data_IF_851090563133
#
_entry.id   IF_851090563133
#
_cell.length_a   1.000
_cell.length_b   1.000
_cell.length_c   1.000
_cell.angle_alpha   90.00
_cell.angle_beta   90.00
_cell.angle_gamma   90.00
#
_symmetry.space_group_name_H-M   'P 1'
#
loop_
_entity.id
_entity.type
_entity.pdbx_description
1 polymer ?
#
# COMPACT_ATOMS: atom_id res chain seq x y z
N UNK A 1 16.59 12.49 7.63
CA UNK A 1 16.03 11.09 7.37
C UNK A 1 17.57 10.12 7.55
N UNK A 2 17.44 9.37 8.67
CA UNK A 2 18.38 8.49 8.23
C UNK A 2 18.76 7.41 7.27
N UNK A 3 19.47 7.22 6.23
CA UNK A 3 19.40 6.35 5.27
C UNK A 3 19.81 5.14 6.56
N UNK A 4 18.75 4.21 6.21
CA UNK A 4 18.91 3.07 6.46
C UNK A 4 20.43 2.00 5.92
N UNK A 5 20.80 1.92 7.66
CA UNK A 5 22.47 1.56 7.39
C UNK A 5 21.93 0.13 6.52
N UNK A 6 22.58 0.04 5.07
CA UNK A 6 21.87 -0.62 4.15
C UNK A 6 22.08 -2.14 4.85
N UNK A 7 22.04 -3.14 3.39
CA UNK A 7 22.56 -4.13 3.77
C UNK A 7 23.63 -4.89 4.33
N UNK A 8 24.87 -4.10 4.31
CA UNK A 8 25.71 -3.54 5.27
C UNK A 8 25.79 -4.09 6.67
N UNK A 9 24.85 -3.89 7.97
CA UNK A 9 24.41 -3.77 8.77
C UNK A 9 23.28 -5.26 9.12
N UNK A 10 23.85 -6.22 9.27
CA UNK A 10 22.97 -7.20 9.66
C UNK A 10 23.12 -8.19 10.99
N UNK A 11 22.91 -9.13 11.38
CA UNK A 11 22.67 -10.19 12.31
C UNK A 11 23.25 -11.46 11.55
N UNK A 12 24.11 -12.06 11.20
CA UNK A 12 24.42 -13.44 10.51
C UNK A 12 23.42 -14.35 11.74
N UNK A 13 22.17 -14.88 11.28
CA UNK A 13 21.46 -15.79 11.67
C UNK A 13 22.19 -17.28 11.43
N UNK A 14 23.00 -17.69 10.59
CA UNK A 14 23.59 -18.91 10.75
C UNK A 14 23.72 -19.97 11.71
N UNK A 15 23.60 -19.46 13.10
CA UNK A 15 23.50 -20.78 14.04
C UNK A 15 21.93 -20.70 14.86
N UNK A 16 21.26 -19.76 14.12
CA UNK A 16 19.62 -19.61 14.81
C UNK A 16 19.08 -20.88 13.92
N UNK A 17 19.37 -20.76 12.35
CA UNK A 17 18.63 -21.23 11.14
C UNK A 17 19.70 -22.35 10.54
N UNK A 18 19.20 -24.01 10.39
CA UNK A 18 19.77 -25.19 10.18
C UNK A 18 19.29 -26.04 8.79
N UNK A 19 19.49 -26.04 8.23
CA UNK A 19 19.32 -26.87 6.75
C UNK A 19 19.43 -27.98 7.36
N UNK A 20 18.46 -29.38 6.83
CA UNK A 20 19.02 -30.72 7.06
C UNK A 20 20.64 -31.02 6.09
N UNK A 21 21.32 -31.97 6.97
CA UNK A 21 23.02 -32.40 6.48
C UNK A 21 22.95 -32.36 5.23
N UNK A 22 21.77 -32.56 4.40
CA UNK A 22 22.18 -33.46 2.76
C UNK A 22 21.05 -32.22 1.86
N UNK A 23 21.54 -30.91 2.72
CA UNK A 23 21.17 -29.84 1.65
C UNK A 23 20.77 -29.85 0.13
N UNK A 24 22.23 -29.78 -0.15
CA UNK A 24 22.39 -29.58 -1.72
C UNK A 24 21.89 -30.71 -2.41
N UNK A 25 21.46 -31.94 -1.58
CA UNK A 25 21.10 -33.02 -2.72
C UNK A 25 19.82 -33.26 -2.67
N UNK A 26 18.85 -32.46 -1.62
CA UNK A 26 17.35 -31.76 -1.38
C UNK A 26 17.12 -32.32 -3.12
N UNK A 27 15.56 -33.00 -3.11
CA UNK A 27 15.24 -32.77 -3.97
C UNK A 27 13.82 -31.67 -4.66
N UNK A 28 14.01 -30.96 -4.84
CA UNK A 28 12.67 -29.84 -5.19
C UNK A 28 12.25 -30.42 -6.42
N UNK A 29 10.87 -30.91 -5.90
CA UNK A 29 10.05 -31.26 -7.18
C UNK A 29 9.23 -30.43 -7.60
N UNK A 30 8.83 -30.64 -8.73
CA UNK A 30 8.16 -29.09 -9.95
C UNK A 30 7.73 -29.92 -11.35
N UNK A 31 6.94 -30.56 -11.20
CA UNK A 31 6.11 -30.84 -12.48
C UNK A 31 6.59 -32.50 -11.93
N UNK A 32 7.08 -32.85 -13.00
CA UNK A 32 7.90 -34.18 -13.50
C UNK A 32 9.60 -34.14 -13.09
N UNK A 33 9.81 -32.24 -12.57
CA UNK A 33 11.46 -32.19 -12.98
C UNK A 33 11.65 -32.56 -11.23
N UNK A 34 13.09 -33.29 -11.22
CA UNK A 34 13.76 -33.52 -9.86
C UNK A 34 14.81 -31.93 -10.16
N UNK A 35 15.03 -31.49 -8.98
CA UNK A 35 15.91 -30.26 -9.13
C UNK A 35 16.61 -30.50 -7.62
N UNK A 36 18.24 -30.29 -7.53
CA UNK A 36 19.06 -29.97 -6.70
C UNK A 36 19.90 -29.60 -7.06
N UNK A 37 21.14 -29.31 -5.92
CA UNK A 37 22.19 -28.81 -6.15
C UNK A 37 22.48 -26.57 -5.91
N UNK A 38 21.33 -26.69 -4.50
CA UNK A 38 21.19 -25.12 -4.26
C UNK A 38 22.15 -25.42 -3.10
N UNK A 39 22.78 -24.49 -2.93
CA UNK A 39 23.14 -23.74 -1.76
C UNK A 39 22.90 -23.00 -1.25
N UNK A 40 22.86 -22.25 -0.04
CA UNK A 40 22.21 -21.48 0.91
C UNK A 40 23.79 -20.45 0.59
N UNK A 41 23.46 -18.76 -0.20
CA UNK A 41 24.01 -17.67 -0.02
C UNK A 41 24.25 -16.69 1.05
N UNK A 42 23.11 -16.64 1.97
CA UNK A 42 23.01 -16.01 3.08
C UNK A 42 21.70 -16.58 4.20
N UNK A 43 22.16 -16.67 5.32
CA UNK A 43 20.85 -16.17 6.19
C UNK A 43 21.19 -15.00 7.06
N UNK A 44 20.47 -13.90 7.38
CA UNK A 44 20.00 -12.33 7.59
C UNK A 44 19.23 -12.36 8.36
N UNK A 45 19.44 -11.49 9.83
CA UNK A 45 18.61 -11.14 10.49
C UNK A 45 18.69 -9.39 10.76
N UNK A 46 17.51 -8.52 9.96
CA UNK A 46 17.81 -7.25 10.13
C UNK A 46 16.87 -6.88 10.52
N UNK A 47 16.99 -5.74 11.09
CA UNK A 47 15.90 -4.75 11.96
C UNK A 47 16.20 -3.30 11.52
N UNK A 48 14.58 -2.32 11.43
CA UNK A 48 15.04 -0.93 11.31
C UNK A 48 14.85 -0.29 12.24
N UNK A 49 15.30 -0.70 13.74
CA UNK A 49 15.80 -0.06 14.93
C UNK A 49 14.00 0.62 15.73
N UNK A 50 13.06 0.30 14.84
CA UNK A 50 11.94 0.65 15.34
C UNK A 50 11.36 -0.52 15.61
N UNK A 51 10.25 -1.30 14.66
CA UNK A 51 9.41 -2.39 15.14
C UNK A 51 9.43 -3.51 14.11
N UNK A 52 10.01 -3.32 12.57
CA UNK A 52 10.53 -4.49 11.51
C UNK A 52 11.62 -5.04 12.13
N UNK A 53 11.47 -5.92 11.87
CA UNK A 53 12.18 -7.25 11.80
C UNK A 53 11.92 -8.51 10.36
N UNK A 54 12.92 -8.14 9.83
CA UNK A 54 12.91 -9.39 8.77
C UNK A 54 14.01 -10.29 9.12
N UNK A 55 13.69 -11.49 8.71
CA UNK A 55 15.00 -12.36 8.61
C UNK A 55 14.89 -12.62 6.98
N UNK A 56 15.87 -13.06 6.07
CA UNK A 56 16.39 -13.21 5.09
C UNK A 56 16.95 -14.56 4.81
N UNK A 57 16.58 -15.51 4.08
CA UNK A 57 17.62 -16.56 3.33
C UNK A 57 17.46 -16.48 2.17
N UNK A 58 18.37 -16.55 1.85
CA UNK A 58 18.65 -16.65 -0.07
C UNK A 58 19.52 -18.04 0.04
N UNK A 59 19.54 -18.56 -1.76
CA UNK A 59 19.31 -19.66 -1.84
C UNK A 59 20.09 -19.67 -3.28
N UNK A 60 21.05 -20.17 -3.62
CA UNK A 60 21.47 -20.35 -5.04
C UNK A 60 22.08 -21.12 -5.74
N UNK A 61 21.16 -21.22 -6.92
CA UNK A 61 21.47 -22.61 -7.69
C UNK A 61 21.47 -22.23 -9.02
N UNK A 62 22.45 -23.02 -9.94
CA UNK A 62 22.46 -23.27 -11.20
C UNK A 62 22.05 -24.14 -12.12
N UNK A 63 20.96 -23.54 -12.74
CA UNK A 63 20.84 -24.39 -13.94
C UNK A 63 21.60 -24.43 -15.13
N UNK A 64 22.46 -23.31 -15.21
CA UNK A 64 22.90 -22.47 -15.83
C UNK A 64 24.35 -23.43 -16.15
N UNK A 65 24.42 -24.58 -17.06
CA UNK A 65 25.48 -25.30 -17.62
C UNK A 65 25.46 -26.93 -17.68
N UNK A 66 24.26 -27.00 -17.24
CA UNK A 66 23.75 -28.49 -17.46
C UNK A 66 23.30 -28.41 -18.97
N UNK A 67 24.13 -28.76 -19.79
CA UNK A 67 23.59 -28.92 -20.97
C UNK A 67 22.50 -29.53 -21.32
N UNK A 68 21.52 -29.25 -21.89
CA UNK A 68 20.13 -30.10 -22.63
C UNK A 68 18.87 -29.85 -21.53
N UNK A 69 19.23 -29.14 -20.69
CA UNK A 69 18.17 -29.13 -19.68
C UNK A 69 16.87 -28.10 -20.17
N UNK A 70 15.36 -28.18 -19.97
CA UNK A 70 14.92 -27.21 -20.52
C UNK A 70 14.93 -26.66 -19.47
N UNK A 71 14.36 -25.15 -20.18
CA UNK A 71 13.53 -24.02 -19.15
C UNK A 71 12.59 -24.56 -18.56
N UNK A 72 12.11 -24.11 -17.18
CA UNK A 72 10.86 -24.04 -16.70
C UNK A 72 9.61 -23.67 -17.55
N UNK A 73 8.75 -24.36 -17.20
CA UNK A 73 7.10 -24.12 -17.58
C UNK A 73 7.23 -22.68 -15.88
N UNK A 74 6.29 -21.92 -16.66
CA UNK A 74 6.01 -20.92 -15.59
C UNK A 74 5.22 -21.18 -14.25
N UNK A 75 4.61 -22.34 -14.91
CA UNK A 75 3.55 -22.71 -13.40
C UNK A 75 4.96 -23.68 -12.53
N UNK A 76 5.43 -24.44 -13.40
CA UNK A 76 6.55 -25.27 -12.69
C UNK A 76 7.74 -24.20 -11.76
N UNK A 77 8.25 -23.03 -12.02
CA UNK A 77 9.11 -22.15 -11.61
C UNK A 77 7.78 -21.86 -10.00
N UNK A 78 6.88 -21.68 -10.46
CA UNK A 78 5.90 -21.37 -8.80
C UNK A 78 5.91 -22.08 -8.19
N UNK A 79 5.14 -23.65 -8.43
CA UNK A 79 5.55 -24.93 -8.00
C UNK A 79 6.60 -25.04 -6.88
N UNK A 80 7.91 -24.83 -7.98
CA UNK A 80 9.32 -24.84 -7.43
C UNK A 80 9.25 -24.29 -6.10
N UNK A 81 9.07 -22.73 -6.64
CA UNK A 81 9.51 -21.19 -5.12
C UNK A 81 8.37 -21.93 -3.64
N UNK A 82 7.32 -22.69 -4.26
CA UNK A 82 6.55 -22.71 -2.97
C UNK A 82 6.90 -24.10 -2.55
N UNK A 83 7.43 -25.33 -2.83
CA UNK A 83 7.79 -26.07 -2.38
C UNK A 83 9.51 -25.62 -1.05
N UNK A 84 9.84 -25.11 -1.48
CA UNK A 84 10.94 -24.66 -1.00
C UNK A 84 10.38 -23.61 0.76
N UNK A 85 9.56 -23.78 0.63
CA UNK A 85 8.45 -23.26 1.74
C UNK A 85 8.09 -24.51 2.98
N UNK A 86 8.09 -25.77 1.89
CA UNK A 86 8.20 -27.51 2.55
C UNK A 86 9.33 -27.99 2.96
N UNK A 87 10.80 -26.79 2.89
CA UNK A 87 11.74 -27.39 3.24
C UNK A 87 11.82 -28.01 5.01
N UNK A 88 12.47 -29.06 5.35
CA UNK A 88 12.02 -28.91 6.92
C UNK A 88 13.52 -28.39 7.26
N UNK A 89 13.61 -28.15 8.42
CA UNK A 89 14.35 -26.83 9.05
C UNK A 89 14.43 -27.15 10.50
N UNK A 90 15.78 -26.69 10.80
CA UNK A 90 15.51 -26.73 12.26
C UNK A 90 16.36 -25.27 13.09
N UNK A 91 15.36 -24.62 13.76
CA UNK A 91 15.18 -23.28 14.56
C UNK A 91 15.86 -23.82 15.90
N UNK A 92 16.35 -22.85 16.29
CA UNK A 92 17.42 -23.22 17.74
C UNK A 92 16.26 -22.67 18.59
N UNK A 93 16.33 -23.89 19.43
CA UNK A 93 14.57 -23.32 20.73
C UNK A 93 15.31 -22.64 22.11
N UNK A 94 13.78 -22.03 22.25
CA UNK A 94 13.65 -21.61 23.60
C UNK A 94 14.42 -22.32 24.91
N UNK A 95 15.92 -22.58 25.03
CA UNK A 95 15.62 -23.55 26.25
C UNK A 95 17.47 -23.38 26.71
N UNK A 96 17.81 -24.30 27.91
CA UNK A 96 19.43 -24.64 28.42
C UNK A 96 19.63 -25.64 27.91
N UNK A 97 20.24 -25.57 26.69
CA UNK A 97 20.82 -26.80 25.69
C UNK A 97 20.57 -26.81 24.12
N UNK A 98 21.30 -27.20 23.38
CA UNK A 98 21.27 -27.77 21.92
C UNK A 98 20.35 -27.48 21.69
N UNK A 99 18.70 -27.83 21.73
CA UNK A 99 17.51 -28.00 21.30
C UNK A 99 16.96 -27.02 20.43
N UNK A 100 16.82 -27.96 19.60
CA UNK A 100 15.80 -27.30 18.11
C UNK A 100 14.59 -27.81 17.80
N UNK A 101 13.68 -26.37 17.31
CA UNK A 101 12.22 -27.10 17.01
C UNK A 101 12.68 -27.30 15.45
N UNK A 102 12.16 -28.43 15.08
CA UNK A 102 11.91 -29.11 13.53
C UNK A 102 10.90 -28.47 13.13
N UNK A 103 10.78 -27.51 12.12
CA UNK A 103 9.72 -27.07 11.33
C UNK A 103 10.45 -27.03 9.67
N UNK A 104 8.82 -26.84 8.83
CA UNK A 104 8.98 -26.24 7.54
C UNK A 104 9.15 -25.06 7.35
N UNK A 105 10.55 -24.68 6.69
CA UNK A 105 10.49 -22.92 6.06
C UNK A 105 9.62 -21.95 5.71
N UNK A 106 7.92 -22.59 5.80
CA UNK A 106 7.16 -21.74 5.51
C UNK A 106 6.31 -21.33 6.67
N UNK A 107 6.66 -22.39 7.69
CA UNK A 107 6.10 -22.61 9.07
C UNK A 107 7.01 -21.75 10.29
N UNK A 108 8.43 -21.23 9.94
CA UNK A 108 9.45 -20.99 10.72
C UNK A 108 9.15 -19.86 11.69
N UNK A 109 7.95 -19.03 10.76
CA UNK A 109 8.03 -17.71 11.92
C UNK A 109 7.80 -17.74 12.97
N UNK A 110 6.93 -18.66 13.90
CA UNK A 110 6.56 -18.68 15.05
C UNK A 110 7.87 -18.78 16.18
N UNK A 111 8.61 -20.23 15.41
CA UNK A 111 10.26 -20.60 16.62
C UNK A 111 11.13 -19.82 15.72
N UNK A 112 11.20 -18.55 15.07
CA UNK A 112 11.91 -17.29 15.06
C UNK A 112 11.75 -16.36 16.18
N UNK A 113 10.37 -16.06 16.12
CA UNK A 113 9.42 -15.09 16.77
C UNK A 113 10.06 -15.80 18.14
N UNK A 114 9.76 -16.93 18.60
CA UNK A 114 10.15 -17.12 20.28
C UNK A 114 11.48 -16.79 20.75
N UNK A 115 12.70 -17.16 19.83
CA UNK A 115 13.71 -17.21 19.69
C UNK A 115 14.60 -15.59 20.04
N UNK A 116 13.97 -14.59 19.01
CA UNK A 116 14.34 -13.16 18.67
C UNK A 116 13.93 -12.64 20.08
N UNK A 117 12.19 -12.86 20.63
CA UNK A 117 11.95 -12.39 21.83
C UNK A 117 12.95 -13.02 22.78
N UNK A 118 13.67 -14.22 23.50
CA UNK A 118 14.20 -14.29 24.05
C UNK A 118 15.66 -13.99 24.58
N UNK A 119 16.12 -13.51 23.06
CA UNK A 119 17.65 -13.10 23.03
C UNK A 119 17.57 -11.64 22.81
N UNK A 120 16.63 -10.76 22.74
CA UNK A 120 16.43 -9.00 23.06
C UNK A 120 15.84 -9.06 24.02
N UNK A 121 15.24 -9.30 24.93
CA UNK A 121 14.11 -9.65 26.50
C UNK A 121 14.56 -10.70 27.64
N UNK A 122 16.61 -10.33 27.55
CA UNK A 122 17.06 -11.17 28.93
C UNK A 122 16.46 -10.77 30.11
N UNK A 123 15.30 -11.21 30.89
CA UNK A 123 15.26 -10.95 32.04
C UNK A 123 16.02 -11.55 33.16
N UNK A 124 16.20 -10.71 34.28
CA UNK A 124 16.55 -11.49 35.72
C UNK A 124 15.73 -12.83 35.94
N UNK A 125 16.03 -14.00 36.30
CA UNK A 125 15.55 -14.89 37.25
C UNK A 125 14.10 -15.14 37.61
N UNK A 126 13.66 -13.57 38.16
CA UNK A 126 13.14 -13.18 38.72
C UNK A 126 11.62 -12.75 38.29
N UNK A 127 11.47 -12.47 37.15
CA UNK A 127 10.73 -11.38 36.21
C UNK A 127 9.86 -12.34 35.50
N UNK A 128 8.58 -11.92 35.52
CA UNK A 128 7.19 -12.58 34.48
C UNK A 128 8.32 -12.82 32.94
N UNK A 129 7.31 -14.06 32.45
CA UNK A 129 8.28 -14.23 31.31
C UNK A 129 7.54 -13.52 30.05
N UNK A 130 8.72 -13.18 29.25
CA UNK A 130 8.71 -12.19 28.41
C UNK A 130 7.10 -12.32 27.39
N UNK A 131 6.13 -11.14 27.13
CA UNK A 131 4.62 -11.94 26.61
C UNK A 131 4.76 -11.82 25.34
N UNK A 132 4.61 -13.25 24.74
CA UNK A 132 4.50 -13.63 23.64
C UNK A 132 3.83 -12.72 22.65
N UNK A 133 2.83 -11.55 22.86
CA UNK A 133 2.49 -10.92 22.22
C UNK A 133 3.30 -9.52 21.98
N UNK A 134 4.64 -9.34 22.23
CA UNK A 134 5.45 -8.47 21.77
C UNK A 134 6.12 -8.65 20.51
N UNK A 135 6.16 -10.16 20.19
CA UNK A 135 6.43 -10.30 19.01
C UNK A 135 6.12 -10.73 18.01
N UNK A 136 4.99 -10.87 16.70
CA UNK A 136 4.35 -11.70 16.01
C UNK A 136 5.09 -11.80 14.37
N UNK A 137 4.82 -13.41 13.80
CA UNK A 137 5.37 -13.42 13.32
C UNK A 137 4.35 -12.95 11.75
N UNK A 138 4.67 -12.48 10.79
CA UNK A 138 4.75 -11.95 9.57
C UNK A 138 4.49 -13.40 8.39
N UNK A 139 3.85 -13.23 7.60
CA UNK A 139 3.84 -14.12 6.27
C UNK A 139 4.88 -13.79 5.61
N UNK A 140 5.19 -15.24 5.02
CA UNK A 140 6.56 -15.30 4.11
C UNK A 140 6.67 -14.96 2.95
N UNK A 141 7.83 -14.08 2.14
CA UNK A 141 7.25 -13.60 0.45
C UNK A 141 8.73 -14.74 0.01
N UNK A 142 8.20 -14.83 -1.01
CA UNK A 142 9.20 -15.45 -1.68
C UNK A 142 9.34 -14.45 -2.83
N UNK A 143 10.91 -14.87 -3.70
CA UNK A 143 11.46 -13.67 -4.21
C UNK A 143 12.35 -14.64 -5.43
N UNK A 144 12.21 -14.39 -6.86
CA UNK A 144 13.38 -15.17 -7.75
C UNK A 144 13.81 -14.19 -8.47
N UNK A 145 15.09 -14.36 -8.87
CA UNK A 145 15.98 -14.11 -9.61
C UNK A 145 16.55 -14.53 -10.42
N UNK A 146 16.04 -14.92 -11.77
CA UNK A 146 16.59 -15.63 -12.90
C UNK A 146 16.68 -14.90 -14.02
N UNK A 147 16.93 -16.05 -15.45
CA UNK A 147 17.25 -15.58 -16.52
C UNK A 147 16.19 -16.30 -17.07
N UNK A 148 15.76 -15.45 -18.66
CA UNK A 148 14.73 -16.38 -19.54
C UNK A 148 15.29 -17.69 -19.92
N UNK A 149 16.54 -18.47 -19.84
CA UNK A 149 17.03 -19.35 -20.26
C UNK A 149 16.77 -20.50 -19.04
N UNK A 150 16.75 -20.03 -17.86
CA UNK A 150 16.30 -20.88 -16.64
C UNK A 150 14.82 -21.27 -16.41
N UNK A 151 13.74 -20.36 -16.64
CA UNK A 151 12.59 -20.42 -16.46
C UNK A 151 11.47 -19.49 -17.28
N UNK A 152 10.24 -19.82 -17.66
CA UNK A 152 9.59 -18.79 -18.00
C UNK A 152 8.71 -18.20 -16.84
N UNK A 153 8.47 -17.09 -17.31
CA UNK A 153 7.35 -16.16 -16.20
C UNK A 153 6.12 -16.95 -16.45
N UNK A 154 5.58 -17.35 -14.92
CA UNK A 154 4.52 -17.52 -15.22
C UNK A 154 2.89 -17.04 -15.84
N UNK A 155 1.97 -17.75 -16.74
CA UNK A 155 1.18 -16.56 -17.26
C UNK A 155 0.40 -16.14 -16.67
N UNK A 156 0.29 -15.75 -15.39
CA UNK A 156 -1.02 -15.20 -14.54
C UNK A 156 -0.43 -14.27 -13.46
N UNK A 157 0.64 -14.02 -13.92
CA UNK A 157 2.24 -13.21 -13.09
C UNK A 157 1.65 -11.81 -13.54
N UNK A 158 1.22 -10.83 -12.98
CA UNK A 158 1.07 -9.31 -13.39
C UNK A 158 2.32 -8.80 -13.85
N UNK A 159 3.24 -8.26 -14.52
CA UNK A 159 3.97 -7.31 -15.26
C UNK A 159 3.82 -6.59 -14.44
N UNK A 160 4.91 -5.94 -14.07
CA UNK A 160 4.87 -4.10 -13.11
C UNK A 160 5.71 -3.60 -13.99
N UNK A 161 5.46 -2.60 -14.95
CA UNK A 161 6.45 -1.67 -15.40
C UNK A 161 6.96 -0.99 -14.28
N UNK A 162 8.16 -0.86 -14.49
CA UNK A 162 9.22 -0.01 -14.00
C UNK A 162 9.42 1.51 -14.08
N UNK A 163 9.12 1.61 -15.06
CA UNK A 163 9.35 2.89 -15.94
C UNK A 163 10.55 3.44 -16.10
N UNK A 164 11.28 2.55 -16.13
CA UNK A 164 12.99 2.85 -16.22
C UNK A 164 13.58 1.25 -16.71
N UNK A 165 14.15 1.19 -17.87
CA UNK A 165 14.74 0.10 -18.78
C UNK A 165 16.28 -0.16 -17.57
N UNK A 166 15.92 -1.18 -16.63
CA UNK A 166 17.14 -1.68 -15.93
C UNK A 166 17.92 -3.02 -16.33
N UNK A 167 17.05 -3.51 -17.86
CA UNK A 167 17.53 -4.80 -18.50
C UNK A 167 16.76 -6.07 -17.55
N UNK A 168 15.58 -5.88 -17.13
CA UNK A 168 14.79 -7.01 -16.14
C UNK A 168 13.58 -6.72 -16.40
N UNK A 169 12.92 -7.66 -16.28
CA UNK A 169 11.72 -7.71 -16.21
C UNK A 169 10.58 -7.85 -14.31
N UNK A 170 10.27 -7.34 -13.89
CA UNK A 170 9.14 -7.46 -12.74
C UNK A 170 7.93 -8.14 -13.13
N UNK A 171 7.85 -8.62 -12.38
CA UNK A 171 6.81 -9.50 -11.95
C UNK A 171 5.91 -9.83 -10.51
N UNK A 172 4.30 -10.30 -10.61
CA UNK A 172 4.02 -10.39 -9.27
C UNK A 172 3.05 -11.80 -9.21
N UNK A 173 3.24 -12.63 -8.59
CA UNK A 173 1.90 -13.32 -8.27
C UNK A 173 1.65 -13.70 -7.28
N UNK A 174 0.29 -14.53 -6.94
CA UNK A 174 0.34 -15.17 -5.66
C UNK A 174 0.63 -16.49 -5.99
N UNK A 175 0.72 -17.40 -4.45
CA UNK A 175 0.92 -18.86 -4.14
C UNK A 175 -0.42 -19.51 -3.38
N UNK A 176 -1.04 -20.09 -3.17
CA UNK A 176 -1.27 -20.92 -2.06
C UNK A 176 -0.27 -22.20 -1.43
N UNK A 177 -0.32 -21.72 -0.09
CA UNK A 177 0.88 -22.53 0.93
C UNK A 177 0.12 -22.81 2.15
N UNK A 178 -0.62 -23.78 1.79
CA UNK A 178 -1.11 -24.42 3.50
C UNK A 178 -2.33 -23.94 3.66
N UNK A 179 -3.20 -23.20 2.96
CA UNK A 179 -4.43 -22.50 3.12
C UNK A 179 -3.84 -20.90 3.21
N UNK A 180 -2.45 -20.43 3.19
CA UNK A 180 -2.57 -19.32 3.15
C UNK A 180 -2.08 -18.86 1.56
N UNK A 181 -1.80 -17.48 1.26
CA UNK A 181 -1.75 -17.07 0.23
C UNK A 181 -0.31 -16.19 0.79
N UNK A 182 0.84 -16.68 -0.44
CA UNK A 182 2.61 -16.01 -0.21
C UNK A 182 2.80 -15.23 -1.47
N UNK A 183 3.06 -13.84 -1.27
CA UNK A 183 3.47 -13.38 -2.35
C UNK A 183 4.52 -13.74 -3.29
N UNK A 184 4.84 -13.61 -4.44
CA UNK A 184 6.01 -14.19 -5.07
C UNK A 184 6.38 -13.05 -6.20
N UNK A 185 7.22 -12.75 -6.11
CA UNK A 185 8.03 -11.52 -6.62
C UNK A 185 9.07 -12.32 -7.78
N UNK A 186 8.85 -12.08 -9.26
CA UNK A 186 9.70 -12.46 -10.03
C UNK A 186 10.75 -11.50 -11.02
N UNK A 187 11.73 -11.51 -10.76
CA UNK A 187 12.37 -10.62 -11.51
C UNK A 187 13.37 -11.48 -12.52
N UNK A 188 12.92 -11.02 -14.02
CA UNK A 188 13.38 -11.96 -15.17
C UNK A 188 14.66 -11.00 -16.08
N UNK A 189 16.32 -11.42 -15.51
CA UNK A 189 16.93 -10.86 -16.35
C UNK A 189 16.83 -10.98 -17.91
N UNK A 190 16.22 -9.69 -18.18
CA UNK A 190 15.95 -9.60 -19.92
C UNK A 190 17.02 -9.63 -20.90
N UNK A 191 18.04 -8.12 -20.04
CA UNK A 191 19.37 -8.01 -21.00
C UNK A 191 20.88 -8.68 -20.34
N UNK A 192 22.01 -8.88 -21.40
CA UNK A 192 22.66 -9.65 -20.61
C UNK A 192 24.17 -8.90 -19.51
N UNK A 193 23.18 -7.74 -19.50
CA UNK A 193 24.11 -6.77 -18.78
C UNK A 193 22.91 -6.17 -17.77
N UNK A 194 22.14 -7.02 -16.83
CA UNK A 194 21.37 -6.16 -16.04
C UNK A 194 22.11 -5.16 -15.73
N UNK A 195 21.64 -3.57 -14.88
CA UNK A 195 22.18 -2.99 -14.00
C UNK A 195 21.93 -3.17 -12.37
N UNK A 196 23.51 -4.34 -12.11
CA UNK A 196 23.21 -4.70 -10.82
C UNK A 196 23.26 -3.66 -9.76
N UNK A 197 23.45 -2.46 -9.78
CA UNK A 197 22.76 -1.91 -8.31
C UNK A 197 21.95 -1.82 -8.59
N UNK A 198 20.52 -1.05 -9.66
CA UNK A 198 19.28 -0.96 -9.72
C UNK A 198 18.41 -2.20 -9.41
N UNK A 199 19.35 -3.57 -9.76
CA UNK A 199 18.88 -4.90 -9.46
C UNK A 199 18.85 -4.80 -7.60
N UNK A 200 20.29 -4.76 -7.32
CA UNK A 200 20.19 -5.10 -5.92
C UNK A 200 19.13 -3.92 -5.11
N UNK A 201 19.20 -2.82 -5.33
CA UNK A 201 18.16 -1.67 -4.93
C UNK A 201 16.60 -2.52 -5.01
N UNK A 202 16.52 -2.77 -6.30
CA UNK A 202 14.98 -3.33 -6.59
C UNK A 202 14.64 -4.38 -5.63
N UNK A 203 15.84 -5.53 -5.25
CA UNK A 203 15.50 -6.57 -4.06
C UNK A 203 15.34 -6.13 -3.07
N UNK A 204 15.88 -4.99 -2.59
CA UNK A 204 16.12 -4.57 -1.47
C UNK A 204 14.52 -3.66 -1.03
N UNK A 205 14.10 -3.06 -1.95
CA UNK A 205 13.09 -2.18 -2.29
C UNK A 205 11.42 -3.28 -1.93
N UNK A 206 11.69 -4.46 -2.59
CA UNK A 206 10.15 -5.12 -2.67
C UNK A 206 10.32 -5.99 -0.83
N UNK A 207 11.49 -6.36 -0.75
CA UNK A 207 11.85 -7.22 0.69
C UNK A 207 11.44 -6.08 1.81
N UNK A 208 11.75 -4.96 1.74
CA UNK A 208 11.43 -3.78 2.60
C UNK A 208 9.52 -3.63 2.61
N UNK A 209 9.35 -3.42 1.28
CA UNK A 209 8.04 -3.09 0.94
C UNK A 209 7.03 -4.27 1.61
N UNK A 210 7.39 -5.34 1.38
CA UNK A 210 6.54 -6.57 2.62
C UNK A 210 6.53 -6.54 3.72
N UNK A 211 8.21 -5.98 4.42
CA UNK A 211 8.31 -5.83 6.04
C UNK A 211 7.45 -4.71 6.24
N UNK A 212 7.14 -3.70 6.21
CA UNK A 212 6.45 -2.99 6.74
C UNK A 212 5.21 -2.63 6.63
N UNK A 213 4.65 -3.53 4.83
CA UNK A 213 3.67 -3.97 5.03
C UNK A 213 2.81 -4.67 6.00
N UNK A 214 3.50 -5.97 5.92
CA UNK A 214 3.36 -6.86 7.13
C UNK A 214 3.64 -6.30 8.83
N UNK A 215 4.40 -5.62 9.48
CA UNK A 215 4.34 -4.69 10.10
C UNK A 215 2.80 -4.39 10.74
N UNK A 216 2.45 -2.95 9.60
CA UNK A 216 1.21 -2.59 9.86
C UNK A 216 -0.24 -3.34 9.73
N UNK A 217 0.04 -4.36 8.81
CA UNK A 217 -1.19 -5.47 8.88
C UNK A 217 -1.45 -5.90 10.41
N UNK A 218 -0.30 -6.38 11.19
CA UNK A 218 -0.27 -7.01 12.76
C UNK A 218 -0.72 -6.43 13.36
N UNK A 219 -0.07 -4.99 13.39
CA UNK A 219 -0.35 -3.56 14.13
C UNK A 219 -1.81 -3.45 14.11
N UNK A 220 -2.19 -3.25 13.23
CA UNK A 220 -3.85 -2.93 12.59
C UNK A 220 -4.98 -4.35 13.56
N UNK A 221 -4.32 -5.64 13.28
CA UNK A 221 -5.07 -6.25 13.71
C UNK A 221 -4.95 -6.97 15.28
N UNK A 222 -3.80 -6.18 16.01
CA UNK A 222 -3.73 -6.02 16.97
C UNK A 222 -4.36 -4.94 17.47
N UNK A 223 -4.31 -3.39 17.24
CA UNK A 223 -5.88 -2.44 17.60
C UNK A 223 -6.83 -3.38 17.04
N UNK A 224 -7.41 -3.79 16.75
CA UNK A 224 -8.89 -3.91 16.20
C UNK A 224 -9.07 -5.07 17.29
N UNK A 225 -8.45 -5.90 18.00
CA UNK A 225 -8.60 -7.03 18.97
C UNK A 225 -8.57 -5.80 20.33
N UNK A 226 -7.61 -5.06 20.19
CA UNK A 226 -7.25 -4.27 21.71
C UNK A 226 -7.93 -3.04 21.74
N UNK A 227 -9.22 -2.47 21.03
CA UNK A 227 -9.77 -1.18 20.63
C UNK A 227 -10.87 -0.61 22.21
N UNK A 228 -10.71 -1.72 23.20
CA UNK A 228 -11.39 -2.00 24.24
C UNK A 228 -10.48 -1.53 25.43
N UNK A 229 -9.21 -1.41 25.67
CA UNK A 229 -8.50 -0.92 26.58
C UNK A 229 -7.89 0.63 26.90
N UNK A 230 -8.48 1.25 25.58
CA UNK A 230 -8.26 2.53 25.89
C UNK A 230 -6.71 3.00 26.38
N UNK A 231 -5.49 1.69 26.25
CA UNK A 231 -4.39 2.05 25.99
C UNK A 231 -3.46 3.03 24.92
N UNK A 232 -2.64 3.60 25.29
CA UNK A 232 -1.64 4.78 24.39
C UNK A 232 -1.94 4.63 23.17
N UNK A 233 -2.84 5.85 22.23
CA UNK A 233 -3.23 5.59 21.08
C UNK A 233 -1.49 6.35 20.35
N UNK A 234 -0.87 7.21 21.08
CA UNK A 234 0.32 8.06 20.40
C UNK A 234 1.46 7.34 19.76
N UNK A 235 1.76 6.34 20.04
CA UNK A 235 2.94 5.49 19.75
C UNK A 235 2.36 4.81 18.37
N UNK A 236 1.57 3.67 19.12
CA UNK A 236 0.84 3.47 17.60
C UNK A 236 0.78 4.56 16.27
N UNK A 237 -0.01 5.52 16.51
CA UNK A 237 -0.15 6.70 15.70
C UNK A 237 1.03 7.00 15.16
N UNK A 238 1.94 7.48 15.56
CA UNK A 238 3.54 7.67 15.42
C UNK A 238 3.99 6.50 14.76
N UNK A 239 4.12 5.39 14.92
CA UNK A 239 4.11 3.87 13.74
C UNK A 239 3.66 3.80 12.86
N UNK A 240 1.55 4.02 12.69
CA UNK A 240 1.56 4.12 11.35
C UNK A 240 1.59 5.03 10.49
N UNK A 241 1.75 6.59 11.29
CA UNK A 241 1.56 7.74 10.02
C UNK A 241 3.78 7.27 9.44
N UNK A 242 4.22 6.44 10.15
CA UNK A 242 5.46 6.28 9.76
C UNK A 242 5.90 5.37 8.84
N UNK A 243 4.68 4.26 8.93
CA UNK A 243 4.35 3.10 7.86
C UNK A 243 3.88 3.45 6.61
N UNK A 244 2.95 4.50 6.78
CA UNK A 244 2.25 5.24 6.17
C UNK A 244 3.18 5.66 4.75
N UNK A 245 3.86 6.60 5.44
CA UNK A 245 5.09 7.52 4.81
C UNK A 245 5.73 6.79 3.76
N UNK A 246 5.89 5.23 4.33
CA UNK A 246 6.85 4.16 3.79
C UNK A 246 5.96 3.93 2.29
N UNK A 247 4.72 3.84 2.88
CA UNK A 247 3.90 3.26 1.74
C UNK A 247 3.58 4.12 1.03
N UNK A 248 3.61 5.53 1.27
CA UNK A 248 2.73 6.58 -0.01
C UNK A 248 3.60 7.18 -0.68
N UNK A 249 4.90 7.45 -0.39
CA UNK A 249 6.22 7.54 -0.78
C UNK A 249 6.12 7.31 -2.37
N UNK A 250 5.77 8.51 -3.72
CA UNK A 250 5.96 8.31 -4.87
C UNK A 250 7.01 7.36 -5.42
N UNK A 251 8.46 7.62 -4.80
CA UNK A 251 9.67 7.33 -5.26
C UNK A 251 10.64 6.60 -4.32
N UNK A 252 11.15 5.18 -4.07
CA UNK A 252 11.79 4.72 -2.93
C UNK A 252 12.72 3.85 -4.20
N UNK A 253 13.99 4.31 -4.01
CA UNK A 253 14.93 3.30 -4.24
C UNK A 253 15.78 3.63 -5.83
N UNK A 254 15.25 4.91 -5.87
CA UNK A 254 15.40 5.29 -7.58
C UNK A 254 13.86 4.42 -8.58
N UNK A 255 12.90 3.92 -7.91
CA UNK A 255 11.99 3.39 -8.71
C UNK A 255 10.54 3.97 -8.08
N UNK A 256 9.79 4.32 -9.41
CA UNK A 256 8.68 4.42 -9.21
C UNK A 256 7.60 3.18 -8.46
N UNK A 257 7.07 3.70 -7.32
CA UNK A 257 6.44 3.20 -5.80
C UNK A 257 4.95 2.54 -6.25
N UNK A 258 4.32 3.76 -7.19
CA UNK A 258 3.11 3.16 -7.35
C UNK A 258 2.90 2.11 -8.46
N UNK A 259 3.50 1.44 -9.26
CA UNK A 259 3.40 0.09 -9.96
C UNK A 259 3.47 -1.11 -9.23
N UNK A 260 4.21 -1.09 -8.23
CA UNK A 260 4.74 -1.63 -7.54
C UNK A 260 3.78 -2.41 -6.18
N UNK A 261 3.45 -0.74 -5.67
CA UNK A 261 1.92 -1.28 -4.65
C UNK A 261 1.04 -1.57 -5.63
N UNK A 262 0.87 -1.20 -6.44
CA UNK A 262 -0.65 -1.46 -7.13
C UNK A 262 -0.68 -3.21 -7.20
N UNK A 263 0.47 -3.85 -7.57
CA UNK A 263 0.68 -5.10 -8.19
C UNK A 263 0.73 -5.94 -6.61
N UNK A 264 1.54 -5.38 -5.78
CA UNK A 264 1.48 -5.67 -4.50
C UNK A 264 -0.43 -5.57 -3.48
N UNK A 265 -1.00 -4.75 -3.78
CA UNK A 265 -2.18 -4.78 -3.32
C UNK A 265 -3.53 -5.13 -4.22
N UNK A 266 -3.18 -5.45 -5.35
CA UNK A 266 -4.49 -5.82 -6.02
C UNK A 266 -3.90 -7.44 -5.82
N UNK A 267 -3.13 -8.10 -5.60
CA UNK A 267 -2.38 -9.59 -5.64
C UNK A 267 -2.95 -9.84 -4.30
N UNK A 268 -2.74 -8.96 -2.89
CA UNK A 268 -2.55 -9.43 -1.69
C UNK A 268 -4.10 -9.79 -1.10
N UNK A 269 -4.94 -8.84 -1.52
CA UNK A 269 -6.44 -8.54 -1.23
C UNK A 269 -6.52 -8.28 0.23
N UNK A 270 -5.52 -7.23 0.59
CA UNK A 270 -4.82 -6.56 1.94
C UNK A 270 -5.58 -6.94 2.87
N UNK A 271 -6.77 -7.09 2.49
CA UNK A 271 -7.44 -6.67 4.25
C UNK A 271 -8.88 -6.81 3.35
N UNK A 272 -9.91 -7.85 4.69
CA UNK A 272 -10.96 -7.78 4.11
C UNK A 272 -11.25 -6.02 4.03
N UNK A 273 -12.56 -5.98 3.16
CA UNK A 273 -12.93 -4.20 2.74
C UNK A 273 -13.54 -3.55 3.86
N UNK A 274 -14.03 -4.53 4.80
CA UNK A 274 -14.11 -3.79 6.27
C UNK A 274 -12.99 -3.77 6.97
N UNK A 275 -12.25 -4.25 7.44
CA UNK A 275 -11.01 -4.06 8.22
C UNK A 275 -10.13 -2.67 7.27
N UNK A 276 -10.22 -2.46 6.29
CA UNK A 276 -9.56 -1.57 5.20
C UNK A 276 -10.08 -0.54 5.57
N UNK A 277 -10.94 -0.58 5.06
CA UNK A 277 -12.56 1.10 6.17
C UNK A 277 -12.01 1.41 7.80
N UNK A 278 -11.87 0.30 8.12
CA UNK A 278 -11.85 0.41 9.58
C UNK A 278 -10.33 1.47 9.89
N UNK A 279 -9.63 0.47 9.63
CA UNK A 279 -7.94 1.21 9.33
C UNK A 279 -7.90 2.99 8.57
N UNK A 280 -8.59 2.76 7.28
CA UNK A 280 -8.58 4.39 6.52
C UNK A 280 -9.56 5.28 7.69
N UNK A 281 -10.39 5.02 8.29
CA UNK A 281 -10.86 6.00 9.14
C UNK A 281 -9.99 5.91 10.51
N UNK A 282 -9.86 4.92 11.40
CA UNK A 282 -8.79 5.37 12.49
C UNK A 282 -7.64 6.16 11.98
N UNK A 283 -7.24 5.76 11.05
CA UNK A 283 -5.93 6.93 10.27
C UNK A 283 -6.42 8.62 9.86
N UNK A 284 -7.38 8.19 9.68
CA UNK A 284 -7.92 9.57 8.75
C UNK A 284 -8.67 10.44 10.74
N UNK A 285 -8.93 9.90 11.22
CA UNK A 285 -9.31 10.32 12.68
C UNK A 285 -8.01 10.73 13.86
N UNK A 286 -6.84 9.94 13.59
CA UNK A 286 -5.93 10.41 14.33
C UNK A 286 -5.16 11.52 13.10
N UNK A 287 -5.10 11.14 12.03
CA UNK A 287 -4.42 12.73 11.80
C UNK A 287 -5.09 13.41 11.50
N UNK A 288 -6.36 14.39 11.60
CA UNK A 288 -7.48 15.16 11.99
C UNK A 288 -6.86 15.80 13.40
N UNK A 289 -6.93 14.75 14.50
CA UNK A 289 -6.40 15.06 15.85
C UNK A 289 -5.01 15.52 15.98
N UNK A 290 -4.02 14.95 15.41
CA UNK A 290 -2.94 15.46 15.46
C UNK A 290 -2.11 16.93 14.84
N UNK A 291 -3.04 16.93 13.49
CA UNK A 291 -3.10 18.40 12.65
C UNK A 291 -4.28 19.23 13.50
N UNK A 292 -5.26 18.81 14.60
CA UNK A 292 -5.76 19.84 15.31
C UNK A 292 -4.63 20.53 16.55
N UNK A 293 -3.97 18.90 16.71
CA UNK A 293 -3.20 19.35 18.19
C UNK A 293 -1.92 20.20 17.60
N UNK A 294 -1.29 20.16 16.13
CA UNK A 294 -0.35 21.03 15.41
C UNK A 294 -1.10 22.34 15.48
N UNK A 295 -2.02 22.29 14.70
CA UNK A 295 -2.83 23.44 14.87
C UNK A 295 -2.76 24.29 16.30
N UNK A 296 -3.27 23.79 17.37
CA UNK A 296 -3.87 24.61 18.50
C UNK A 296 -2.40 24.69 19.49
N UNK A 297 -0.89 24.06 19.09
CA UNK A 297 0.29 24.00 19.21
C UNK A 297 0.85 25.68 18.49
N UNK A 298 0.55 25.51 16.95
CA UNK A 298 0.71 27.09 16.17
C UNK A 298 0.05 27.96 16.22
N UNK A 299 -1.08 28.30 16.91
CA UNK A 299 -1.77 29.16 17.59
C UNK A 299 -1.79 29.14 19.08
N UNK A 300 -1.23 28.37 19.71
CA UNK A 300 -0.90 29.19 20.97
C UNK A 300 0.66 30.11 20.48
N UNK A 301 1.25 29.53 19.69
CA UNK A 301 2.57 30.33 19.29
C UNK A 301 2.47 31.86 18.75
N UNK A 302 1.63 31.31 17.80
CA UNK A 302 1.25 32.42 17.09
C UNK A 302 0.72 33.64 18.03
N UNK A 303 0.29 33.37 19.09
CA UNK A 303 -0.49 34.20 20.14
C UNK A 303 0.84 35.13 21.18
N UNK A 304 1.72 34.34 20.85
CA UNK A 304 3.37 35.29 21.54
C UNK A 304 3.80 36.39 20.57
N UNK A 305 3.72 35.75 19.13
CA UNK A 305 4.26 36.69 18.55
C UNK A 305 3.54 37.90 17.36
N UNK A 306 2.64 38.19 17.87
CA UNK A 306 1.26 39.18 16.86
C UNK A 306 1.84 40.49 17.74
N UNK A 307 3.11 41.06 17.43
CA UNK A 307 3.42 42.85 17.87
C UNK A 307 3.93 43.33 16.66
N UNK A 308 3.76 42.81 15.43
CA UNK A 308 4.34 44.14 14.57
C UNK A 308 3.77 44.24 12.96
N UNK A 309 3.61 45.17 12.67
CA UNK A 309 2.55 45.56 11.47
C UNK A 309 2.92 45.84 10.03
N UNK A 310 2.05 45.96 8.97
CA UNK A 310 1.99 45.06 7.71
C UNK A 310 2.52 45.58 6.80
N UNK A 311 2.95 45.21 5.05
CA UNK A 311 3.31 45.41 3.91
C UNK A 311 2.73 44.43 3.19
N UNK A 312 2.21 44.75 2.27
CA UNK A 312 1.64 43.72 0.72
C UNK A 312 2.46 42.97 0.25
N UNK A 313 2.68 42.10 -0.34
CA UNK A 313 2.99 41.17 -0.74
C UNK A 313 2.42 39.69 -1.24
N UNK A 314 2.60 39.80 -2.65
CA UNK A 314 1.33 38.24 -2.98
C UNK A 314 2.18 37.00 -2.41
N UNK A 315 1.47 36.46 -1.68
CA UNK A 315 2.59 34.94 -1.51
C UNK A 315 1.98 34.30 -2.43
N UNK A 316 2.95 32.97 -2.76
CA UNK A 316 2.53 31.59 -3.15
C UNK A 316 1.74 30.95 -2.85
N UNK A 317 0.35 30.13 -3.05
CA UNK A 317 0.04 29.18 -2.52
C UNK A 317 0.38 27.91 -2.75
N UNK A 318 1.19 27.41 -1.65
CA UNK A 318 1.22 25.65 -1.96
C UNK A 318 0.19 24.65 -1.76
N UNK A 319 0.07 24.09 -3.01
CA UNK A 319 -0.94 23.30 -2.54
C UNK A 319 -0.09 21.84 -3.37
N UNK A 320 -0.47 20.69 -2.42
CA UNK A 320 0.18 19.58 -2.39
C UNK A 320 0.71 18.91 -3.85
N UNK A 321 2.19 19.27 -3.98
CA UNK A 321 2.49 18.40 -5.27
C UNK A 321 2.91 19.11 -6.74
N UNK A 322 1.67 19.71 -6.74
CA UNK A 322 1.76 20.63 -8.48
C UNK A 322 2.29 21.89 -8.38
N UNK A 323 2.86 22.29 -9.66
CA UNK A 323 3.12 23.77 -9.80
C UNK A 323 2.07 24.16 -10.75
N UNK A 324 0.48 24.94 -10.18
CA UNK A 324 -0.34 25.94 -11.26
C UNK A 324 0.08 26.94 -11.33
N UNK A 325 0.93 27.68 -13.00
CA UNK A 325 0.60 29.30 -12.78
C UNK A 325 -0.27 29.80 -13.70
N UNK A 326 -1.75 30.28 -13.34
CA UNK A 326 -2.34 30.89 -13.74
C UNK A 326 -2.13 32.77 -14.32
N UNK A 327 -1.72 32.37 -15.60
CA UNK A 327 -1.23 33.73 -16.21
C UNK A 327 -3.02 34.25 -16.67
N UNK A 328 -3.92 35.34 -17.00
CA UNK A 328 -4.52 35.67 -17.15
C UNK A 328 -5.08 35.78 -18.69
N UNK A 329 -5.90 35.09 -19.02
CA UNK A 329 -6.39 35.11 -20.02
C UNK A 329 -6.59 34.04 -21.51
N UNK A 330 -6.38 32.50 -20.69
CA UNK A 330 -6.51 31.56 -21.57
C UNK A 330 -7.63 30.98 -21.40
N UNK A 331 -8.46 30.71 -22.43
CA UNK A 331 -9.82 29.42 -22.53
C UNK A 331 -9.28 27.94 -22.53
N UNK A 332 -10.00 27.32 -21.69
CA UNK A 332 -9.72 25.77 -22.06
C UNK A 332 -10.32 24.63 -23.22
N UNK A 333 -9.11 24.39 -23.44
CA UNK A 333 -9.39 23.61 -24.25
C UNK A 333 -8.85 22.40 -24.05
N UNK A 334 -9.55 21.11 -23.71
CA UNK A 334 -9.05 19.43 -23.32
C UNK A 334 -8.43 20.00 -21.99
N UNK A 335 -9.88 18.79 -21.31
CA UNK A 335 -9.32 18.08 -19.72
C UNK A 335 -9.41 16.60 -20.27
N UNK A 336 -8.01 15.64 -20.18
CA UNK A 336 -7.89 14.57 -20.75
C UNK A 336 -8.11 14.12 -19.33
N UNK A 337 -8.61 13.58 -18.34
CA UNK A 337 -9.00 12.99 -17.16
C UNK A 337 -8.98 11.22 -17.79
N UNK A 338 -8.31 10.30 -18.38
CA UNK A 338 -8.13 9.17 -18.43
C UNK A 338 -8.40 8.17 -17.09
N UNK A 339 -9.93 8.10 -16.38
CA UNK A 339 -9.57 7.65 -15.32
C UNK A 339 -10.38 5.61 -15.59
N UNK A 340 -9.82 4.99 -15.93
CA UNK A 340 -10.25 3.52 -16.02
C UNK A 340 -9.88 2.83 -14.88
N UNK A 341 -10.54 3.59 -13.75
CA UNK A 341 -10.49 2.64 -12.33
C UNK A 341 -12.22 3.17 -11.70
N UNK A 342 -12.84 2.29 -11.07
CA UNK A 342 -14.07 1.93 -9.99
C UNK A 342 -13.89 3.27 -9.26
N UNK A 343 -14.23 4.57 -9.23
CA UNK A 343 -14.14 5.26 -7.86
C UNK A 343 -15.61 5.22 -7.02
N UNK A 344 -15.09 3.97 -5.66
CA UNK A 344 -15.79 4.02 -4.87
C UNK A 344 -15.77 5.25 -3.91
N UNK A 345 -16.74 6.41 -3.21
CA UNK A 345 -16.32 7.21 -2.74
C UNK A 345 -17.83 6.91 -1.88
N UNK A 346 -17.83 6.71 -0.25
CA UNK A 346 -19.56 6.22 0.73
C UNK A 346 -19.38 8.16 1.26
N UNK A 347 -19.78 8.90 1.03
CA UNK A 347 -20.28 10.09 1.51
C UNK A 347 -21.64 9.67 2.37
N UNK A 348 -21.61 9.36 3.62
CA UNK A 348 -22.53 9.01 4.87
C UNK A 348 -23.63 8.41 4.63
N UNK A 349 -23.53 6.94 5.24
CA UNK A 349 -24.92 5.84 5.76
C UNK A 349 -25.77 5.40 4.41
N UNK A 350 -25.79 6.08 2.77
CA UNK A 350 -26.32 5.92 2.01
C UNK A 350 -25.61 5.27 0.45
N UNK A 351 -25.85 4.39 -0.24
CA UNK A 351 -25.07 4.24 -1.50
C UNK A 351 -25.25 5.17 -2.68
N UNK A 352 -24.82 6.52 -1.79
CA UNK A 352 -25.53 7.71 -2.67
C UNK A 352 -24.63 7.85 -4.25
N UNK A 353 -23.50 7.80 -4.02
CA UNK A 353 -22.87 7.76 -5.40
C UNK A 353 -22.54 7.16 -5.97
N UNK A 354 -22.52 5.69 -5.82
CA UNK A 354 -22.16 4.46 -6.70
C UNK A 354 -23.54 4.60 -8.06
N UNK A 355 -24.57 4.62 -7.38
CA UNK A 355 -25.83 4.38 -7.45
C UNK A 355 -26.08 5.75 -8.74
N UNK A 356 -25.77 7.09 -7.86
CA UNK A 356 -25.46 8.21 -9.31
C UNK A 356 -24.84 7.94 -10.56
N UNK A 357 -24.14 7.34 -10.99
CA UNK A 357 -23.49 7.37 -12.01
C UNK A 357 -23.58 5.90 -12.91
N UNK A 358 -24.60 4.97 -12.49
CA UNK A 358 -25.56 4.12 -12.81
C UNK A 358 -26.93 4.74 -13.55
N UNK A 359 -27.18 5.84 -12.85
CA UNK A 359 -28.08 6.65 -12.80
C UNK A 359 -27.85 7.66 -14.09
N UNK A 360 -26.76 8.02 -13.77
CA UNK A 360 -26.69 9.46 -15.12
C UNK A 360 -26.32 8.23 -16.47
N UNK A 361 -25.76 7.70 -16.41
CA UNK A 361 -25.79 6.43 -17.38
C UNK A 361 -26.49 6.24 -18.25
N UNK A 362 -27.72 5.57 -17.48
CA UNK A 362 -28.72 4.85 -17.90
C UNK A 362 -29.89 6.06 -18.15
N UNK A 363 -29.66 7.19 -18.62
CA UNK A 363 -29.96 8.48 -18.73
C UNK A 363 -30.29 9.25 -19.75
N UNK A 364 -31.44 9.61 -20.49
CA UNK A 364 -31.63 9.98 -22.04
C UNK A 364 -30.79 11.48 -22.32
N UNK A 365 -29.94 11.97 -21.38
CA UNK A 365 -29.27 13.45 -21.05
C UNK A 365 -28.04 13.20 -22.12
N UNK A 366 -27.88 13.91 -23.04
CA UNK A 366 -26.73 14.06 -23.78
C UNK A 366 -25.71 13.43 -23.32
N UNK A 367 -24.68 13.30 -24.53
CA UNK A 367 -23.06 12.33 -23.61
C UNK A 367 -22.20 13.86 -23.10
N UNK A 368 -22.55 15.11 -23.10
CA UNK A 368 -21.58 16.32 -22.66
C UNK A 368 -21.72 16.50 -20.88
N UNK A 369 -23.54 16.32 -20.70
CA UNK A 369 -24.56 16.84 -19.95
C UNK A 369 -24.13 15.62 -19.05
N UNK A 370 -23.89 14.13 -19.01
CA UNK A 370 -23.58 13.24 -18.25
C UNK A 370 -22.25 13.49 -17.86
N UNK A 371 -21.43 13.79 -18.60
CA UNK A 371 -19.92 14.15 -18.57
C UNK A 371 -19.84 15.16 -17.63
N UNK A 372 -20.58 16.16 -17.27
CA UNK A 372 -20.38 17.27 -16.26
C UNK A 372 -20.87 16.73 -15.23
N UNK A 373 -22.40 15.95 -15.12
CA UNK A 373 -23.20 15.62 -13.76
C UNK A 373 -22.07 14.65 -13.14
N UNK A 374 -21.45 13.63 -13.81
CA UNK A 374 -20.09 12.79 -12.91
C UNK A 374 -18.88 13.99 -12.77
N UNK A 375 -18.37 14.66 -13.50
CA UNK A 375 -17.57 15.84 -12.70
C UNK A 375 -18.47 16.56 -11.80
N UNK A 376 -19.47 17.41 -11.82
CA UNK A 376 -20.23 17.39 -10.35
C UNK A 376 -19.90 16.79 -9.46
N UNK A 377 -20.47 15.49 -9.75
CA UNK A 377 -20.88 14.13 -8.12
C UNK A 377 -19.38 13.94 -7.59
N UNK A 378 -18.13 14.01 -8.02
CA UNK A 378 -17.09 14.30 -7.64
C UNK A 378 -16.57 15.39 -7.29
N UNK A 379 -17.21 16.20 -7.39
CA UNK A 379 -16.22 17.64 -6.70
C UNK A 379 -16.90 17.72 -5.74
N UNK A 380 -18.30 17.31 -5.71
CA UNK A 380 -19.25 17.46 -4.50
C UNK A 380 -18.70 16.56 -3.12
N UNK A 381 -18.21 14.76 -3.97
CA UNK A 381 -17.63 14.44 -3.05
C UNK A 381 -16.24 14.22 -2.65
N UNK A 382 -15.18 15.33 -3.25
CA UNK A 382 -14.08 15.94 -2.81
C UNK A 382 -14.36 17.41 -1.65
N UNK A 383 -15.65 18.04 -2.02
CA UNK A 383 -15.79 18.99 -0.83
C UNK A 383 -16.30 18.34 0.41
N UNK A 384 -17.63 17.76 0.10
CA UNK A 384 -18.10 17.01 1.08
C UNK A 384 -17.23 16.11 2.27
N UNK A 385 -15.91 15.79 1.85
CA UNK A 385 -14.52 15.29 2.92
C UNK A 385 -14.48 16.10 3.59
N UNK A 386 -14.82 17.48 3.18
CA UNK A 386 -13.75 18.34 3.90
C UNK A 386 -14.52 19.32 5.07
N UNK A 387 -16.11 18.98 5.01
CA UNK A 387 -16.94 19.56 5.47
C UNK A 387 -17.31 19.17 7.23
N UNK A 388 -17.75 19.49 8.16
CA UNK A 388 -18.70 19.36 9.06
C UNK A 388 -19.63 18.05 8.89
N UNK A 389 -19.67 17.15 9.70
CA UNK A 389 -20.80 15.53 8.86
C UNK A 389 -22.00 16.17 8.38
N UNK A 390 -22.70 17.39 9.22
CA UNK A 390 -24.06 17.89 8.87
C UNK A 390 -24.01 18.61 7.93
N UNK A 391 -23.04 19.61 7.64
CA UNK A 391 -23.17 20.28 5.86
C UNK A 391 -22.76 18.86 5.28
N UNK A 392 -22.17 18.08 5.34
CA UNK A 392 -21.59 16.79 3.83
C UNK A 392 -22.72 16.57 3.85
N UNK A 393 -23.82 15.71 4.99
CA UNK A 393 -24.91 15.16 4.82
C UNK A 393 -25.98 16.20 3.84
N UNK A 394 -26.06 17.30 4.02
CA UNK A 394 -26.92 18.56 3.54
C UNK A 394 -26.38 18.47 2.32
N UNK A 395 -25.06 18.44 1.85
CA UNK A 395 -24.71 18.89 0.70
C UNK A 395 -24.84 17.58 -0.48
N UNK A 396 -25.06 16.61 0.38
CA UNK A 396 -24.92 15.26 -0.49
C UNK A 396 -26.46 15.04 -0.86
N UNK A 397 -27.20 15.30 0.06
CA UNK A 397 -29.12 15.54 -0.40
C UNK A 397 -29.30 16.78 -1.36
N UNK A 398 -28.57 17.86 -1.96
CA UNK A 398 -28.36 18.82 -2.24
C UNK A 398 -28.39 18.00 -3.68
N UNK A 399 -26.99 17.40 -3.86
CA UNK A 399 -26.56 16.51 -5.12
C UNK A 399 -27.72 15.83 -5.70
N UNK A 400 -28.06 14.67 -4.56
CA UNK A 400 -29.15 13.91 -4.86
C UNK A 400 -30.35 14.87 -5.66
N UNK A 401 -31.07 15.90 -5.14
CA UNK A 401 -32.18 16.31 -5.41
C UNK A 401 -31.87 16.79 -6.72
N UNK A 402 -30.77 17.88 -6.80
CA UNK A 402 -30.19 18.71 -8.05
C UNK A 402 -30.09 17.16 -9.11
N UNK A 403 -29.70 15.87 -8.70
CA UNK A 403 -29.41 14.87 -9.94
C UNK A 403 -30.96 14.26 -10.12
N UNK A 404 -31.60 14.22 -9.39
CA UNK A 404 -32.85 13.76 -9.36
C UNK A 404 -33.75 14.78 -10.49
N UNK A 405 -33.98 15.61 -10.42
CA UNK A 405 -34.15 16.78 -11.12
C UNK A 405 -33.75 16.88 -12.61
N UNK A 406 -32.31 16.86 -12.48
CA UNK A 406 -31.47 17.10 -13.75
C UNK A 406 -31.78 15.78 -14.46
N UNK A 407 -32.15 14.27 -14.04
CA UNK A 407 -32.57 13.36 -14.94
C UNK A 407 -33.65 13.23 -14.89
N UNK A 408 -34.53 14.64 -14.41
CA UNK A 408 -36.44 14.33 -15.21
C UNK A 408 -36.30 14.44 -16.46
N UNK A 409 -37.91 13.64 -17.37
CA UNK A 409 -37.88 13.97 -18.61
C UNK A 409 -38.25 15.20 -18.82
N UNK A 410 -38.22 16.10 -17.93
CA UNK A 410 -38.61 17.83 -18.62
C UNK A 410 -38.11 18.49 -17.26
N UNK A 411 -36.61 18.67 -16.96
CA UNK A 411 -35.96 19.55 -15.72
C UNK A 411 -36.36 21.08 -15.78
N UNK A 412 -36.88 21.25 -14.63
CA UNK A 412 -37.20 22.52 -14.77
C UNK A 412 -35.68 23.44 -13.92
N UNK A 413 -35.39 24.38 -14.91
CA UNK A 413 -34.21 25.52 -14.48
C UNK A 413 -34.21 26.23 -13.22
N UNK A 414 -35.64 26.65 -12.77
CA UNK A 414 -35.66 27.39 -11.52
C UNK A 414 -35.36 26.53 -10.31
N UNK A 415 -35.62 24.91 -10.49
CA UNK A 415 -35.39 24.02 -9.55
C UNK A 415 -34.11 23.63 -9.10
N UNK A 416 -33.17 23.80 -10.34
CA UNK A 416 -31.82 23.42 -10.48
C UNK A 416 -31.15 24.24 -10.08
N UNK A 417 -31.44 25.89 -10.30
CA UNK A 417 -30.69 26.98 -9.75
C UNK A 417 -30.67 26.74 -8.59
N UNK A 418 -32.20 26.52 -7.68
CA UNK A 418 -31.75 26.56 -6.35
C UNK A 418 -31.23 25.24 -6.07
N UNK A 419 -30.76 24.08 -6.18
CA UNK A 419 -30.09 23.46 -5.67
C UNK A 419 -28.82 24.00 -6.27
N UNK A 420 -29.13 23.98 -7.04
CA UNK A 420 -27.39 24.91 -7.30
C UNK A 420 -26.58 25.59 -6.74
N UNK A 421 -27.44 26.61 -6.63
CA UNK A 421 -26.83 28.11 -5.71
C UNK A 421 -26.78 27.50 -3.79
N UNK A 422 -27.37 26.39 -3.67
CA UNK A 422 -27.44 25.60 -2.42
C UNK A 422 -25.55 25.08 -2.77
N UNK A 423 -25.78 23.77 -3.56
CA UNK A 423 -24.38 23.54 -3.73
C UNK A 423 -22.89 24.76 -3.55
N UNK A 424 -23.24 25.73 -4.40
CA UNK A 424 -22.58 27.08 -4.44
C UNK A 424 -22.15 27.34 -2.62
N UNK A 425 -22.89 27.53 -2.41
CA UNK A 425 -22.79 27.85 -0.62
C UNK A 425 -22.24 27.07 -0.18
N UNK A 426 -22.12 25.96 -0.31
CA UNK A 426 -21.67 24.49 0.30
C UNK A 426 -19.72 25.20 -0.10
N UNK A 427 -19.44 25.85 -1.32
CA UNK A 427 -18.14 25.74 -1.82
C UNK A 427 -17.24 26.73 -0.88
N UNK A 428 -17.91 27.81 -0.18
CA UNK A 428 -17.77 29.06 0.68
C UNK A 428 -17.34 28.70 1.83
N UNK A 429 -17.26 27.33 2.37
CA UNK A 429 -16.99 26.72 3.62
C UNK A 429 -15.09 26.39 3.06
N UNK A 430 -15.05 25.95 1.99
CA UNK A 430 -13.97 25.01 1.69
C UNK A 430 -13.34 25.89 0.64
N UNK A 431 -13.60 27.11 0.39
CA UNK A 431 -12.36 27.95 -0.52
C UNK A 431 -12.49 26.95 -1.72
N UNK A 432 -11.32 27.42 -1.88
CA UNK A 432 -10.58 27.19 -3.36
C UNK A 432 -10.84 25.33 -4.37
N UNK A 433 -11.26 24.89 -3.12
CA UNK A 433 -11.47 23.31 -3.43
C UNK A 433 -12.98 23.00 -4.22
N UNK A 434 -13.85 24.00 -3.78
CA UNK A 434 -15.05 23.86 -4.16
C UNK A 434 -15.17 24.79 -5.63
N UNK A 435 -14.69 26.17 -6.11
CA UNK A 435 -14.33 26.84 -7.40
C UNK A 435 -15.07 25.76 -8.36
N UNK A 436 -14.71 24.18 -8.85
CA UNK A 436 -15.61 23.58 -9.92
C UNK A 436 -16.80 23.28 -9.51
N UNK A 437 -17.35 23.32 -8.43
CA UNK A 437 -18.67 22.82 -8.49
C UNK A 437 -20.21 24.19 -9.44
N UNK A 438 -19.57 25.76 -8.98
CA UNK A 438 -19.87 26.49 -9.44
C UNK A 438 -20.26 26.79 -10.61
N UNK A 439 -19.16 25.96 -11.42
CA UNK A 439 -18.92 26.41 -12.82
C UNK A 439 -19.43 24.74 -13.33
N UNK A 440 -19.59 23.86 -12.86
CA UNK A 440 -20.11 22.60 -13.41
C UNK A 440 -21.49 22.53 -13.35
N UNK A 441 -22.30 23.25 -12.34
CA UNK A 441 -23.64 23.76 -11.95
C UNK A 441 -23.97 24.49 -13.03
N UNK A 442 -23.66 25.74 -13.34
CA UNK A 442 -23.76 26.62 -14.47
C UNK A 442 -23.53 25.25 -15.56
N UNK A 443 -22.86 24.78 -16.36
CA UNK A 443 -22.82 23.98 -17.36
C UNK A 443 -23.73 23.34 -17.80
N UNK A 444 -23.80 22.32 -16.48
CA UNK A 444 -25.03 21.56 -16.28
C UNK A 444 -26.59 22.19 -16.59
N UNK A 445 -26.92 23.23 -16.21
CA UNK A 445 -28.06 23.53 -16.07
C UNK A 445 -28.16 24.45 -17.37
N UNK A 446 -26.75 24.98 -18.05
CA UNK A 446 -26.96 25.53 -19.40
C UNK A 446 -27.35 24.35 -20.49
N UNK A 447 -27.06 23.14 -20.53
CA UNK A 447 -26.97 22.45 -21.76
C UNK A 447 -28.44 21.49 -21.14
N UNK A 448 -29.14 21.40 -20.33
CA UNK A 448 -30.87 20.87 -20.05
C UNK A 448 -31.95 21.38 -19.74
N UNK A 449 -31.37 22.49 -19.47
CA UNK A 449 -32.81 23.05 -19.28
C UNK A 449 -32.65 24.36 -21.15
#
# INVERSE_FOLDING_TARGET
>A
MVPWLGEGVFCDATSVFRFPPSFSEFPLLSGDERTSGFACAYRRLITDGFVGIRFELAVAGGRSGRRGRARFPGQDLVALLINWLDLPIAVTSSGDGDRRNNCHLGQAGAPLTAHILRATTRLPTSTPSADRSWLHPGRPLLLADYTSKEAQRPPDAKVVDLRQDIGVCLAHCRASYRGTLVGVWLIERTGPNPDRDALRRLRVHLLRLHTEYECVRLVLRFLMRQAKDGRNTEAVSRFLNRGLDLLTSPRKYGFDQDPILAAAYEAEQLVAADEWRTMTHMLTTNRARDVAQIDNVTRGQALLDSNTTPDGGSQPVYIADRIVVAGKGGTVNEFHTRAGGNIHGVIGSGNVVTNSFNRIDGSNLPDEAKALLKQLTEAVALTASKLPSEEAEQVSRDLTAFQDEALSGTPRRNVLQVFGDSLQKAVDFVGDVGAPIANLVTAVIGLIT
#
